data_IF_253930409495
#
_entry.id   IF_253930409495
#
_cell.length_a   1.000
_cell.length_b   1.000
_cell.length_c   1.000
_cell.angle_alpha   90.00
_cell.angle_beta   90.00
_cell.angle_gamma   90.00
#
_symmetry.space_group_name_H-M   'P 1'
#
loop_
_entity.id
_entity.type
_entity.pdbx_description
1 polymer ?
#
# COMPACT_ATOMS: atom_id res chain seq x y z
N UNK A 1 -27.33 -3.31 10.40
CA UNK A 1 -28.58 -2.53 11.82
C UNK A 1 -28.97 -2.05 11.08
N UNK A 2 -30.43 -1.38 10.14
CA UNK A 2 -31.57 -0.45 10.15
C UNK A 2 -31.43 -0.13 11.13
N UNK A 3 -31.44 1.73 10.74
CA UNK A 3 -31.76 2.41 11.68
C UNK A 3 -32.52 3.75 10.95
N UNK A 4 -33.34 4.60 11.79
CA UNK A 4 -34.26 5.60 11.27
C UNK A 4 -34.95 6.45 12.38
N UNK A 5 -35.64 7.69 11.62
CA UNK A 5 -36.75 8.05 12.61
C UNK A 5 -38.14 7.92 12.17
N UNK A 6 -39.22 8.22 12.90
CA UNK A 6 -40.66 7.58 12.82
C UNK A 6 -41.65 9.14 14.01
N UNK A 7 -42.98 8.73 13.50
CA UNK A 7 -43.18 9.41 14.84
C UNK A 7 -43.40 8.54 16.01
N UNK A 8 -43.49 8.66 16.84
CA UNK A 8 -43.16 8.67 18.32
C UNK A 8 -44.27 7.06 18.30
N UNK A 9 -44.08 5.96 19.23
CA UNK A 9 -44.67 4.81 18.89
C UNK A 9 -45.62 4.44 17.89
N UNK A 10 -45.19 4.98 16.48
CA UNK A 10 -45.38 4.29 15.41
C UNK A 10 -44.86 2.78 14.70
N UNK A 11 -45.65 2.25 14.06
CA UNK A 11 -45.31 0.85 13.86
C UNK A 11 -44.56 0.91 12.19
N UNK A 12 -43.28 1.04 12.52
CA UNK A 12 -42.34 1.18 11.34
C UNK A 12 -42.40 -0.84 10.48
N UNK A 13 -42.47 -0.56 9.38
CA UNK A 13 -42.65 -1.75 8.42
C UNK A 13 -41.73 -1.24 7.79
N UNK A 14 -40.75 -2.68 7.19
CA UNK A 14 -39.33 -2.58 6.41
C UNK A 14 -39.84 -3.52 5.82
N UNK A 15 -39.31 -3.21 4.37
CA UNK A 15 -39.17 -3.84 2.94
C UNK A 15 -37.52 -4.21 2.24
N UNK A 16 -37.23 -5.44 2.46
CA UNK A 16 -35.57 -5.03 1.86
C UNK A 16 -36.08 -6.00 0.36
N UNK A 17 -36.74 -6.21 0.08
CA UNK A 17 -36.93 -7.15 -1.32
C UNK A 17 -37.73 -6.40 -2.42
N UNK A 18 -38.73 -5.36 -2.07
CA UNK A 18 -38.73 -4.43 -2.92
C UNK A 18 -40.55 -5.09 -3.47
N UNK A 19 -40.73 -6.34 -2.79
CA UNK A 19 -42.18 -6.61 -3.38
C UNK A 19 -43.20 -6.46 -2.44
N UNK A 20 -43.28 -5.29 -1.82
CA UNK A 20 -44.23 -4.73 -1.52
C UNK A 20 -44.76 -4.86 -0.23
N UNK A 21 -44.21 -5.79 0.38
CA UNK A 21 -44.67 -6.93 1.62
C UNK A 21 -43.15 -6.47 2.60
N UNK A 22 -44.16 -6.10 4.01
CA UNK A 22 -43.06 -5.81 4.76
C UNK A 22 -42.09 -7.18 5.73
N UNK A 23 -41.31 -7.19 5.27
CA UNK A 23 -40.58 -8.29 5.90
C UNK A 23 -39.84 -8.15 7.25
N UNK A 24 -39.96 -7.07 7.39
CA UNK A 24 -39.63 -6.76 8.99
C UNK A 24 -40.27 -5.54 9.71
N UNK A 25 -40.36 -5.72 11.13
CA UNK A 25 -41.49 -4.81 12.02
C UNK A 25 -40.86 -4.36 13.20
N UNK A 26 -41.04 -3.16 13.55
CA UNK A 26 -40.51 -2.91 14.75
C UNK A 26 -41.76 -1.43 15.45
N UNK A 27 -41.46 -0.96 16.14
CA UNK A 27 -41.69 0.13 16.79
C UNK A 27 -40.70 1.57 16.84
N UNK A 28 -41.27 2.58 16.83
CA UNK A 28 -40.31 3.73 17.43
C UNK A 28 -40.26 4.11 18.54
N UNK A 29 -39.61 3.89 18.88
CA UNK A 29 -39.52 4.59 20.71
C UNK A 29 -39.64 6.11 20.82
N UNK A 30 -40.61 6.46 22.22
CA UNK A 30 -40.62 7.71 22.55
C UNK A 30 -40.60 9.10 22.33
N UNK A 31 -39.20 8.73 21.30
CA UNK A 31 -38.66 10.08 20.71
C UNK A 31 -38.57 10.24 19.24
N UNK A 32 -39.42 8.85 18.79
CA UNK A 32 -39.30 8.40 17.39
C UNK A 32 -37.79 7.94 16.87
N UNK A 33 -36.57 7.09 17.70
CA UNK A 33 -36.09 6.63 16.79
C UNK A 33 -35.97 5.11 16.81
N UNK A 34 -36.22 4.55 15.45
CA UNK A 34 -36.35 3.29 15.29
C UNK A 34 -35.10 2.59 14.92
N UNK A 35 -34.85 0.99 15.29
CA UNK A 35 -33.21 0.21 14.44
C UNK A 35 -34.41 -1.51 14.52
N UNK A 36 -33.90 -1.85 13.73
CA UNK A 36 -34.38 -3.08 12.99
C UNK A 36 -32.88 -4.07 12.49
N UNK A 37 -32.69 -5.32 13.09
CA UNK A 37 -31.65 -5.92 12.76
C UNK A 37 -32.33 -7.43 11.64
N UNK A 38 -32.02 -7.00 10.38
CA UNK A 38 -32.28 -8.53 9.42
C UNK A 38 -31.79 -9.53 10.26
N UNK A 39 -32.38 -10.57 9.61
CA UNK A 39 -31.71 -12.07 10.34
C UNK A 39 -30.56 -12.60 9.19
N UNK A 40 -30.53 -11.94 8.49
CA UNK A 40 -29.67 -12.42 7.31
C UNK A 40 -28.90 -11.12 6.82
N UNK A 41 -27.46 -10.84 6.62
CA UNK A 41 -27.15 -9.22 6.46
C UNK A 41 -27.64 -9.28 4.95
N UNK A 42 -27.79 -8.11 4.73
CA UNK A 42 -28.25 -7.31 3.13
C UNK A 42 -27.33 -7.85 2.63
N UNK A 43 -27.27 -7.95 1.07
CA UNK A 43 -26.29 -7.81 0.10
C UNK A 43 -26.38 -6.24 -0.07
N UNK A 44 -24.38 -6.00 -0.22
CA UNK A 44 -24.49 -4.88 -0.93
C UNK A 44 -25.27 -4.32 -1.92
N UNK A 45 -25.81 -3.24 -1.74
CA UNK A 45 -26.54 -2.73 -3.13
C UNK A 45 -28.28 -2.95 -3.11
N UNK A 46 -28.66 -3.63 -1.49
CA UNK A 46 -29.81 -4.11 -1.33
C UNK A 46 -30.95 -2.71 -1.06
N UNK A 47 -32.11 -2.28 -1.80
CA UNK A 47 -32.76 -1.27 -1.62
C UNK A 47 -33.60 -1.52 -0.35
N UNK A 48 -33.56 -1.04 0.40
CA UNK A 48 -34.30 -1.21 1.45
C UNK A 48 -35.50 0.20 1.76
N UNK A 49 -36.81 -0.18 1.66
CA UNK A 49 -37.85 0.79 1.80
C UNK A 49 -38.27 1.04 3.17
N UNK A 50 -38.70 1.41 3.61
CA UNK A 50 -39.73 1.89 4.94
C UNK A 50 -41.13 2.70 5.08
N UNK A 51 -42.37 1.94 5.73
CA UNK A 51 -42.95 2.75 5.97
C UNK A 51 -43.26 3.07 7.20
N UNK A 52 -44.30 3.97 8.40
CA UNK A 52 -44.56 3.84 9.35
C UNK A 52 -45.98 4.58 9.54
N UNK A 53 -46.60 3.59 10.01
CA UNK A 53 -48.24 3.58 10.45
C UNK A 53 -48.43 3.96 12.13
N UNK A 54 -49.00 5.19 11.95
CA UNK A 54 -49.27 6.00 13.65
C UNK A 54 -50.51 5.20 14.56
N UNK A 55 -50.77 5.20 15.41
CA UNK A 55 -51.81 5.20 16.34
C UNK A 55 -53.15 4.74 16.19
N UNK A 56 -53.61 6.12 15.33
CA UNK A 56 -54.79 6.20 14.61
C UNK A 56 -55.21 5.44 13.59
N UNK A 57 -53.84 4.55 12.83
CA UNK A 57 -54.09 3.81 11.17
C UNK A 57 -53.54 4.94 10.36
N UNK A 58 -53.07 6.27 10.42
CA UNK A 58 -52.12 6.59 9.16
C UNK A 58 -51.11 6.17 8.54
N UNK A 59 -50.81 6.25 7.49
CA UNK A 59 -49.63 5.20 6.93
C UNK A 59 -48.67 6.12 5.94
N UNK A 60 -47.43 6.69 6.29
CA UNK A 60 -46.63 7.56 5.70
C UNK A 60 -46.52 7.19 4.25
N UNK A 61 -46.21 8.27 3.34
CA UNK A 61 -45.27 7.85 2.44
C UNK A 61 -43.72 6.70 2.46
N UNK A 62 -43.75 6.07 1.61
CA UNK A 62 -42.52 5.51 1.67
C UNK A 62 -41.33 6.45 1.31
N UNK A 63 -39.85 5.51 2.51
CA UNK A 63 -38.65 6.26 2.19
C UNK A 63 -38.06 5.36 1.57
N UNK A 64 -37.00 5.38 1.12
CA UNK A 64 -36.06 4.59 0.78
C UNK A 64 -34.71 4.65 0.92
N UNK A 65 -33.50 3.96 1.06
CA UNK A 65 -32.16 3.98 1.17
C UNK A 65 -31.20 2.45 0.55
N UNK A 66 -30.16 2.46 0.08
CA UNK A 66 -29.45 1.60 -0.15
C UNK A 66 -28.31 0.58 0.81
N UNK A 67 -28.29 -0.50 1.05
CA UNK A 67 -26.88 -0.76 2.05
C UNK A 67 -25.91 -0.78 1.35
N UNK A 68 -24.83 -0.59 1.97
CA UNK A 68 -23.46 -0.19 1.85
C UNK A 68 -22.69 -0.69 2.85
N UNK A 69 -22.14 -2.33 2.23
CA UNK A 69 -21.84 -3.29 3.08
C UNK A 69 -20.29 -3.67 2.15
N UNK A 70 -19.81 -2.95 1.29
CA UNK A 70 -18.90 -3.20 0.51
C UNK A 70 -17.33 -1.99 1.09
N UNK A 71 -16.42 -2.85 1.58
CA UNK A 71 -15.66 -2.03 2.49
C UNK A 71 -14.54 -2.13 0.96
N UNK A 72 -13.99 -0.76 1.23
CA UNK A 72 -13.16 -0.40 -0.05
C UNK A 72 -11.81 -0.83 -0.45
N UNK A 73 -11.42 -1.52 -1.60
CA UNK A 73 -10.25 -1.84 -2.18
C UNK A 73 -8.72 -1.07 -2.39
N UNK A 74 -8.48 -1.48 -1.05
CA UNK A 74 -6.07 -0.96 -0.92
C UNK A 74 -5.59 -1.93 -1.46
N UNK A 75 -4.26 -1.32 -1.48
CA UNK A 75 -2.71 -1.72 -1.85
C UNK A 75 -1.70 -0.78 -1.08
N UNK A 76 -0.81 -1.67 -1.19
CA UNK A 76 0.53 -0.76 -0.78
C UNK A 76 1.72 -1.20 -1.96
N UNK A 77 2.61 -0.45 -2.17
CA UNK A 77 3.78 -0.45 -3.06
C UNK A 77 4.88 -0.92 -1.62
N UNK A 78 4.89 -2.32 -2.10
CA UNK A 78 6.62 -2.51 -1.72
C UNK A 78 7.51 -1.78 -1.83
N UNK A 79 8.57 -1.10 -0.61
CA UNK A 79 9.52 -0.39 -0.59
C UNK A 79 10.78 -0.86 -0.53
N UNK A 80 12.41 -0.62 -0.89
CA UNK A 80 13.77 -0.91 -0.58
C UNK A 80 14.32 0.39 -0.63
N UNK A 81 14.97 0.56 0.20
CA UNK A 81 15.38 2.28 0.20
C UNK A 81 16.43 2.68 1.56
N UNK A 82 17.18 3.03 1.78
CA UNK A 82 18.75 3.05 2.58
C UNK A 82 17.90 4.85 3.65
N UNK A 83 16.96 5.06 3.38
CA UNK A 83 15.89 6.24 4.43
C UNK A 83 15.20 5.15 5.21
N UNK A 84 15.98 5.60 6.49
CA UNK A 84 14.86 4.86 7.87
C UNK A 84 13.85 5.44 7.91
N UNK A 85 13.29 6.13 6.85
CA UNK A 85 11.82 7.23 7.32
C UNK A 85 10.89 7.20 6.23
N UNK A 86 11.01 6.24 5.22
CA UNK A 86 10.41 6.59 4.17
C UNK A 86 8.92 6.96 4.28
N UNK A 87 8.57 7.66 2.98
CA UNK A 87 7.45 7.92 2.55
C UNK A 87 6.62 6.05 1.87
N UNK A 88 5.55 6.01 1.71
CA UNK A 88 4.70 5.22 1.73
C UNK A 88 4.04 5.53 0.81
N UNK A 89 3.54 4.67 -0.62
CA UNK A 89 2.28 4.81 -1.80
C UNK A 89 1.30 3.51 -2.01
N UNK A 90 0.16 3.80 -2.07
CA UNK A 90 -0.57 2.57 -2.13
C UNK A 90 -1.64 3.19 -3.28
N UNK A 91 -2.38 2.27 -3.46
CA UNK A 91 -3.74 2.50 -3.99
C UNK A 91 -5.28 2.36 -3.24
N UNK A 92 -6.14 3.05 -3.36
CA UNK A 92 -7.81 3.18 -2.58
C UNK A 92 -8.61 3.41 -3.83
N UNK A 93 -9.38 2.49 -3.76
CA UNK A 93 -10.70 3.20 -4.84
C UNK A 93 -11.88 3.61 -4.06
N UNK A 94 -12.07 3.86 -2.89
CA UNK A 94 -12.97 4.86 -2.12
C UNK A 94 -12.34 6.60 -1.94
N UNK A 95 -12.75 7.34 -2.81
CA UNK A 95 -11.58 8.48 -2.67
C UNK A 95 -12.41 9.42 -1.22
N UNK A 96 -13.26 8.57 -0.26
CA UNK A 96 -13.57 9.40 0.63
C UNK A 96 -13.14 8.32 1.99
N UNK A 97 -12.47 7.23 1.96
CA UNK A 97 -12.10 6.25 3.05
C UNK A 97 -10.73 6.78 3.75
N UNK A 98 -10.97 6.28 5.33
CA UNK A 98 -9.98 6.68 6.00
C UNK A 98 -8.75 5.72 5.81
N UNK A 99 -7.74 6.24 5.77
CA UNK A 99 -6.15 5.12 5.32
C UNK A 99 -5.66 5.53 6.84
N UNK A 100 -5.28 4.13 6.85
CA UNK A 100 -3.99 3.93 8.05
C UNK A 100 -3.44 3.03 7.84
N UNK A 101 -2.11 3.19 7.83
CA UNK A 101 -0.55 2.25 7.80
C UNK A 101 -0.21 2.17 9.48
N UNK A 102 -0.34 0.20 9.65
CA UNK A 102 0.51 0.12 10.53
C UNK A 102 1.60 -0.60 10.33
N UNK A 103 2.97 -0.25 10.96
CA UNK A 103 4.39 -0.46 11.08
C UNK A 103 5.11 -0.84 12.13
N UNK A 104 5.74 -1.99 12.19
CA UNK A 104 6.14 -2.15 13.73
C UNK A 104 5.40 -2.08 14.97
N UNK A 105 3.77 -2.42 14.66
CA UNK A 105 2.83 -2.23 15.62
C UNK A 105 2.15 -0.72 15.69
N UNK A 106 2.86 -0.03 14.84
CA UNK A 106 2.47 1.23 15.14
C UNK A 106 1.70 2.12 14.18
N UNK A 107 0.88 2.52 14.52
CA UNK A 107 -0.17 3.24 13.26
C UNK A 107 -0.70 4.86 12.75
N UNK A 108 -0.04 4.67 11.65
CA UNK A 108 -0.28 6.20 10.57
C UNK A 108 -0.92 6.70 10.04
N UNK A 109 -1.69 7.73 10.26
CA UNK A 109 -2.77 8.15 9.13
C UNK A 109 -2.45 8.07 8.10
N UNK A 110 -2.32 7.96 6.85
CA UNK A 110 -2.09 8.21 5.47
C UNK A 110 -3.03 9.03 4.98
N UNK A 111 -2.48 9.75 3.76
CA UNK A 111 -3.50 11.12 3.21
C UNK A 111 -4.27 10.23 2.02
N UNK A 112 -5.08 9.93 1.68
CA UNK A 112 -6.17 9.49 0.68
C UNK A 112 -6.37 10.72 -0.16
N UNK A 113 -5.79 10.84 -1.17
CA UNK A 113 -5.30 11.70 -1.80
C UNK A 113 -6.67 12.15 -3.19
N UNK A 114 -8.00 11.30 -2.58
CA UNK A 114 -8.90 11.22 -3.33
C UNK A 114 -8.99 10.94 -5.19
N UNK A 115 -7.91 10.52 -5.59
CA UNK A 115 -7.20 10.27 -7.29
C UNK A 115 -7.24 8.82 -7.32
N UNK A 116 -7.70 7.85 -6.31
CA UNK A 116 -7.31 6.78 -6.34
C UNK A 116 -5.75 6.14 -5.90
N UNK A 117 -5.26 6.92 -5.27
CA UNK A 117 -4.01 6.78 -4.60
C UNK A 117 -4.10 7.18 -3.42
N UNK A 118 -3.15 6.95 -2.29
CA UNK A 118 -2.58 7.28 -0.81
C UNK A 118 -1.34 7.32 -0.46
N UNK A 119 -0.85 8.77 -0.17
CA UNK A 119 0.44 8.71 0.64
C UNK A 119 0.73 9.06 2.00
N UNK A 120 1.49 8.23 2.92
CA UNK A 120 2.03 8.39 3.71
C UNK A 120 3.32 9.00 3.67
N UNK A 121 3.10 10.66 3.83
CA UNK A 121 4.73 11.30 3.59
C UNK A 121 6.24 10.81 4.26
N UNK A 122 7.04 11.15 3.56
CA UNK A 122 8.30 11.09 4.41
C UNK A 122 8.56 11.87 5.71
N UNK A 123 9.31 11.01 6.36
CA UNK A 123 9.82 11.65 7.72
C UNK A 123 8.80 11.65 8.86
N UNK A 124 7.29 10.83 8.35
CA UNK A 124 6.60 10.73 8.92
C UNK A 124 6.03 9.27 10.09
N UNK A 125 6.90 8.36 9.79
CA UNK A 125 7.01 7.04 10.19
C UNK A 125 8.23 7.58 11.21
N UNK A 126 8.20 6.98 12.60
CA UNK A 126 9.34 6.61 13.15
C UNK A 126 10.86 5.95 12.48
N UNK A 127 11.85 6.63 12.72
CA UNK A 127 12.52 5.81 12.46
C UNK A 127 13.17 4.35 13.09
N UNK A 128 12.93 3.67 11.82
CA UNK A 128 13.15 2.25 11.44
C UNK A 128 14.51 1.51 10.76
N UNK A 129 15.26 0.74 11.92
CA UNK A 129 16.42 -0.04 12.08
C UNK A 129 16.46 -0.68 10.62
N UNK A 130 17.89 -1.21 10.43
CA UNK A 130 18.26 -2.33 9.20
C UNK A 130 17.35 -3.54 9.35
N UNK A 131 16.43 -3.73 8.35
CA UNK A 131 15.52 -5.07 8.25
C UNK A 131 14.60 -5.34 7.29
N UNK A 132 13.69 -6.25 7.54
CA UNK A 132 12.11 -6.10 6.42
C UNK A 132 11.37 -5.84 7.86
N UNK A 133 10.16 -4.92 7.30
CA UNK A 133 9.05 -4.79 8.12
C UNK A 133 8.00 -5.42 7.13
N UNK A 134 7.17 -6.20 8.25
CA UNK A 134 6.02 -6.05 7.17
C UNK A 134 4.68 -4.92 8.05
N UNK A 135 4.40 -4.13 6.56
CA UNK A 135 3.90 -3.33 6.43
C UNK A 135 1.80 -2.97 6.35
N UNK A 136 1.14 -3.30 7.18
CA UNK A 136 -0.41 -3.35 6.84
C UNK A 136 -1.06 -1.96 7.06
N UNK A 137 -1.52 -1.78 5.46
CA UNK A 137 -2.61 -0.76 5.40
C UNK A 137 -3.71 -1.20 5.48
N UNK A 138 -4.96 -0.29 6.48
CA UNK A 138 -6.20 -0.52 5.96
C UNK A 138 -6.90 0.48 5.93
N UNK A 139 -7.81 0.42 5.00
CA UNK A 139 -8.91 1.57 4.32
C UNK A 139 -10.51 1.13 5.10
N UNK A 140 -10.93 2.33 5.55
CA UNK A 140 -12.57 2.28 6.07
C UNK A 140 -13.28 3.24 5.77
N UNK A 141 -14.24 3.06 5.11
CA UNK A 141 -15.48 3.75 4.31
C UNK A 141 -15.80 4.63 5.42
N UNK A 142 -17.06 5.33 4.60
CA UNK A 142 -17.75 6.31 5.79
C UNK A 142 -19.17 5.86 7.06
N UNK A 143 -19.33 4.27 6.21
CA UNK A 143 -20.41 3.27 6.80
C UNK A 143 -19.40 2.53 7.60
N UNK A 144 -17.94 2.48 7.67
CA UNK A 144 -17.36 1.50 8.68
C UNK A 144 -16.96 0.44 8.35
N UNK A 145 -17.19 0.12 6.46
CA UNK A 145 -16.33 -0.90 6.40
C UNK A 145 -15.05 -0.90 6.15
N UNK A 146 -14.15 -2.10 6.45
CA UNK A 146 -12.92 -2.04 6.42
C UNK A 146 -12.50 -2.95 5.24
N UNK A 147 -11.22 -2.68 5.21
CA UNK A 147 -10.37 -3.64 4.41
C UNK A 147 -8.63 -3.61 4.49
N UNK A 148 -8.23 -4.40 4.52
CA UNK A 148 -6.66 -4.68 4.29
C UNK A 148 -6.14 -4.85 3.49
N UNK A 149 -4.74 -4.67 3.29
CA UNK A 149 -3.80 -5.26 2.56
C UNK A 149 -1.77 -5.13 2.82
N UNK A 150 -1.11 -5.95 2.54
CA UNK A 150 0.19 -5.88 3.48
C UNK A 150 1.03 -5.89 2.32
N UNK A 151 2.57 -5.33 2.47
CA UNK A 151 3.30 -4.89 1.63
C UNK A 151 4.83 -4.88 2.46
N UNK A 152 6.05 -5.03 1.90
CA UNK A 152 6.98 -4.83 2.67
C UNK A 152 7.83 -3.73 2.58
N UNK A 153 8.35 -3.02 3.91
CA UNK A 153 9.90 -1.93 3.68
C UNK A 153 10.61 -2.85 4.29
N UNK A 154 11.54 -2.45 3.63
CA UNK A 154 13.13 -3.16 3.46
C UNK A 154 14.11 -2.00 3.85
N UNK A 155 14.72 -1.42 5.22
CA UNK A 155 15.13 -0.77 5.26
C UNK A 155 17.02 -1.17 4.75
N UNK A 156 17.68 -1.40 4.06
CA UNK A 156 18.94 -1.38 3.61
C UNK A 156 20.15 0.03 3.28
N UNK A 157 20.57 0.44 4.96
CA UNK A 157 21.46 1.29 5.24
C UNK A 157 23.11 0.67 5.06
N UNK A 158 23.19 -0.82 4.72
CA UNK A 158 24.58 -1.56 4.71
C UNK A 158 25.12 -1.28 3.72
N UNK A 159 26.06 -0.26 3.09
CA UNK A 159 26.87 -0.08 2.39
C UNK A 159 27.86 -1.31 1.58
N UNK A 160 27.77 -1.09 1.14
CA UNK A 160 28.74 -2.30 -0.06
C UNK A 160 30.19 -2.34 0.93
N UNK A 161 30.65 -3.71 0.58
CA UNK A 161 32.26 -3.33 0.62
C UNK A 161 33.35 -2.89 -0.09
N UNK A 162 34.06 -1.69 0.65
CA UNK A 162 34.73 -1.24 -0.30
C UNK A 162 35.36 -2.22 -1.73
N UNK A 163 35.61 -2.38 -2.67
CA UNK A 163 36.75 -2.96 -3.82
C UNK A 163 37.88 -2.69 -3.86
N UNK A 164 38.68 -3.83 -4.26
CA UNK A 164 40.07 -4.06 -4.52
C UNK A 164 40.39 -3.78 -5.34
N UNK A 165 41.85 -3.09 -5.63
CA UNK A 165 42.80 -3.36 -6.73
C UNK A 165 44.15 -4.20 -6.26
N UNK A 166 43.89 -4.98 -7.41
CA UNK A 166 45.53 -6.15 -7.74
C UNK A 166 46.19 -5.11 -8.84
N UNK A 167 47.63 -5.75 -7.57
CA UNK A 167 48.36 -4.64 -9.04
C UNK A 167 48.70 -5.10 -10.54
N UNK A 168 48.39 -4.15 -11.38
CA UNK A 168 48.56 -4.32 -12.80
C UNK A 168 50.24 -4.78 -13.49
N UNK A 169 49.81 -5.14 -14.80
CA UNK A 169 51.19 -5.17 -15.22
C UNK A 169 51.69 -3.79 -15.97
N UNK A 170 50.90 -2.56 -15.91
CA UNK A 170 50.44 -1.68 -16.48
C UNK A 170 49.73 -1.69 -18.34
N UNK A 171 49.36 -2.97 -18.28
CA UNK A 171 48.64 -2.99 -19.43
C UNK A 171 47.04 -3.35 -18.58
N UNK A 172 46.61 -3.83 -17.56
CA UNK A 172 45.37 -4.30 -17.04
C UNK A 172 45.70 -3.80 -15.35
N UNK A 173 44.11 -3.90 -15.27
CA UNK A 173 44.03 -3.64 -13.24
C UNK A 173 42.95 -4.52 -13.37
N UNK A 174 42.81 -5.37 -12.72
CA UNK A 174 42.16 -6.07 -11.78
C UNK A 174 41.63 -5.74 -10.94
N UNK A 175 40.50 -6.27 -9.94
CA UNK A 175 40.08 -6.07 -8.88
C UNK A 175 38.54 -6.71 -8.41
N UNK A 176 38.24 -6.92 -6.98
CA UNK A 176 37.14 -7.17 -6.61
C UNK A 176 35.88 -6.69 -5.95
N UNK A 177 35.18 -6.79 -6.17
CA UNK A 177 33.67 -5.77 -5.44
C UNK A 177 33.06 -6.35 -5.29
N UNK A 178 31.45 -6.30 -4.18
CA UNK A 178 30.37 -6.93 -4.26
C UNK A 178 29.95 -7.02 -5.42
N UNK A 179 29.24 -8.09 -5.42
CA UNK A 179 28.07 -8.40 -6.94
C UNK A 179 26.91 -7.37 -6.77
N UNK A 180 26.69 -6.73 -8.28
CA UNK A 180 26.33 -5.87 -8.19
C UNK A 180 26.38 -4.46 -8.28
N UNK A 181 27.54 -4.41 -7.28
CA UNK A 181 27.81 -2.78 -6.57
C UNK A 181 28.31 -2.36 -7.93
N UNK A 182 27.90 -1.27 -8.16
CA UNK A 182 29.19 -0.29 -9.33
C UNK A 182 30.27 -0.25 -8.99
N UNK A 183 30.99 -0.57 -9.44
CA UNK A 183 32.78 -0.30 -9.32
C UNK A 183 32.77 0.85 -10.33
N UNK A 184 33.32 2.44 -9.60
CA UNK A 184 33.38 3.26 -10.72
C UNK A 184 35.08 3.66 -10.60
N UNK A 185 35.84 3.83 -11.85
CA UNK A 185 37.17 3.97 -11.60
C UNK A 185 37.71 5.04 -12.57
N UNK A 186 38.96 5.66 -11.77
CA UNK A 186 39.32 6.99 -12.31
C UNK A 186 41.16 6.71 -12.41
N UNK A 187 41.53 6.52 -13.35
CA UNK A 187 42.36 6.56 -13.97
C UNK A 187 43.53 8.00 -13.37
N UNK A 188 43.17 9.19 -13.88
CA UNK A 188 44.14 10.06 -14.22
C UNK A 188 44.10 11.09 -13.08
N UNK A 189 42.89 10.76 -12.14
CA UNK A 189 42.89 11.16 -11.15
C UNK A 189 42.37 12.77 -10.48
N UNK A 190 41.02 12.95 -11.72
CA UNK A 190 40.69 13.86 -11.68
C UNK A 190 39.29 14.23 -10.83
N UNK A 191 38.94 13.18 -10.10
CA UNK A 191 37.75 12.57 -9.73
C UNK A 191 36.26 12.57 -10.80
N UNK A 192 36.78 12.32 -11.85
CA UNK A 192 35.87 11.71 -12.95
C UNK A 192 36.02 10.43 -12.99
N UNK A 193 35.07 9.75 -13.05
CA UNK A 193 34.85 7.91 -13.60
C UNK A 193 35.09 8.09 -14.90
N UNK A 194 36.13 7.69 -15.58
CA UNK A 194 36.24 7.46 -17.17
C UNK A 194 35.90 5.68 -17.18
N UNK A 195 35.20 5.09 -16.10
CA UNK A 195 34.74 3.48 -16.72
C UNK A 195 34.36 2.87 -15.44
N UNK A 196 33.35 2.26 -15.25
CA UNK A 196 32.30 1.87 -14.71
C UNK A 196 31.84 0.01 -15.10
N UNK A 197 31.90 -0.92 -13.88
CA UNK A 197 31.92 -2.02 -13.98
C UNK A 197 31.02 -2.39 -12.87
N UNK A 198 30.18 -3.71 -13.55
CA UNK A 198 29.19 -4.08 -12.33
C UNK A 198 29.83 -5.65 -12.32
N UNK A 199 29.88 -6.19 -11.41
CA UNK A 199 30.63 -7.53 -11.09
C UNK A 199 29.45 -8.49 -10.75
N UNK A 200 29.87 -9.72 -11.64
CA UNK A 200 28.96 -10.61 -11.85
C UNK A 200 29.12 -11.35 -10.50
N UNK A 201 28.49 -12.17 -9.61
CA UNK A 201 28.32 -12.99 -9.00
C UNK A 201 29.25 -14.22 -8.98
N UNK A 202 30.50 -14.11 -8.09
CA UNK A 202 31.55 -14.70 -8.09
C UNK A 202 32.69 -14.45 -9.20
N UNK A 203 32.67 -13.57 -9.79
CA UNK A 203 33.67 -13.81 -10.70
C UNK A 203 34.14 -12.06 -10.46
N UNK A 204 35.68 -11.79 -11.02
CA UNK A 204 36.33 -10.77 -10.98
C UNK A 204 36.18 -9.95 -11.92
N UNK A 205 36.83 -8.63 -11.47
CA UNK A 205 36.80 -7.59 -12.24
C UNK A 205 37.78 -7.13 -13.81
N UNK A 206 37.98 -7.63 -14.47
CA UNK A 206 38.89 -7.15 -15.58
C UNK A 206 38.62 -5.78 -16.29
N UNK A 207 39.46 -5.01 -15.82
CA UNK A 207 39.90 -4.07 -17.26
C UNK A 207 40.98 -3.97 -17.59
N UNK A 208 40.82 -4.33 -19.24
CA UNK A 208 42.20 -3.97 -20.35
C UNK A 208 42.31 -2.42 -20.64
N UNK A 209 43.44 -1.92 -20.26
CA UNK A 209 43.92 -1.12 -21.12
C UNK A 209 44.30 -1.45 -22.48
N UNK A 210 43.31 -1.19 -23.55
CA UNK A 210 43.86 -0.97 -25.08
C UNK A 210 44.32 0.40 -25.19
N UNK A 211 46.10 0.28 -25.88
CA UNK A 211 46.58 1.19 -26.35
C UNK A 211 45.39 2.14 -27.69
N UNK A 212 45.31 3.95 -27.34
CA UNK A 212 44.63 4.33 -27.79
C UNK A 212 44.23 4.57 -28.55
N UNK A 213 44.09 3.34 -29.95
CA UNK A 213 44.16 3.73 -31.41
C UNK A 213 42.82 2.34 -31.98
N UNK A 214 42.20 2.05 -30.97
CA UNK A 214 40.80 1.31 -31.36
C UNK A 214 39.70 1.64 -30.61
N UNK A 215 38.56 1.57 -31.22
CA UNK A 215 37.38 1.96 -31.30
C UNK A 215 36.50 0.77 -30.14
N UNK A 216 36.23 1.12 -28.86
CA UNK A 216 36.30 0.24 -27.80
C UNK A 216 34.88 -0.74 -27.70
N UNK A 217 35.51 -1.93 -28.08
CA UNK A 217 34.14 -3.03 -28.48
C UNK A 217 34.85 -4.08 -26.81
N UNK A 218 34.02 -3.73 -26.49
CA UNK A 218 34.94 -4.73 -24.55
C UNK A 218 33.72 -5.78 -24.64
N UNK A 219 34.20 -6.97 -24.15
CA UNK A 219 34.18 -8.16 -23.96
C UNK A 219 34.11 -8.36 -22.50
N UNK A 220 32.99 -8.63 -21.77
CA UNK A 220 33.24 -9.23 -20.21
C UNK A 220 33.51 -10.53 -20.31
N UNK A 221 34.14 -10.66 -19.93
CA UNK A 221 35.08 -12.54 -19.13
C UNK A 221 34.86 -13.04 -18.04
N UNK A 222 33.55 -14.03 -17.75
CA UNK A 222 33.48 -14.64 -16.88
C UNK A 222 34.52 -15.15 -16.73
N UNK A 223 35.69 -15.49 -15.77
CA UNK A 223 36.50 -16.42 -15.04
C UNK A 223 35.96 -17.13 -14.07
N UNK A 224 35.90 -18.47 -14.03
CA UNK A 224 35.33 -19.03 -12.57
C UNK A 224 36.64 -19.40 -11.80
N UNK A 225 36.70 -18.64 -10.63
CA UNK A 225 37.21 -19.32 -9.49
C UNK A 225 38.32 -20.78 -9.63
N UNK A 226 39.74 -20.43 -9.84
CA UNK A 226 40.02 -21.55 -9.50
C UNK A 226 40.12 -21.51 -8.14
N UNK A 227 39.71 -22.92 -7.30
CA UNK A 227 40.07 -23.55 -5.93
C UNK A 227 41.90 -23.41 -5.92
#
# INVERSE_FOLDING_TARGET
MITGTAEANAVVEVDIDGDGIPDLTTTADDVGNWSVTPDTPLADGTEVTATATDAAGNTSAPVSDTVNAAAPLVSIDDVVTSDTTPALTGTVDDPTATVVVTIDGQDYNATNNGDGTWTLADDTVDALAEDSYSATVTATDLEGNSSTANGTVIIDTTAPAAPTIDAGNGSEITGTAEANAVVNVDIDGDGTPMLQAIPAPQHLIRLMLLPLWFLLTMWLQAIPRLR
#
